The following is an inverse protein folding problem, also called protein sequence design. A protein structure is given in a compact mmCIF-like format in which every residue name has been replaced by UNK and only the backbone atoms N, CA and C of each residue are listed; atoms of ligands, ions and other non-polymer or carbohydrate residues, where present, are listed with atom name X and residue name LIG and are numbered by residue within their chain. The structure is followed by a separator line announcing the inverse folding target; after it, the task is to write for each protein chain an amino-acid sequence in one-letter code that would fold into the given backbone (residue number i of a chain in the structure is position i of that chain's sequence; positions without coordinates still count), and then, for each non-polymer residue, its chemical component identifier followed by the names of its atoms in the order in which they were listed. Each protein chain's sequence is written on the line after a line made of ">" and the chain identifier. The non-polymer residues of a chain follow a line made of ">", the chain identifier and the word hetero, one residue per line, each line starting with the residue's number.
data_IF_362260767731
#
_entry.id   IF_362260767731
#
_cell.length_a   1.000
_cell.length_b   1.000
_cell.length_c   1.000
_cell.angle_alpha   90.00
_cell.angle_beta   90.00
_cell.angle_gamma   90.00
#
_symmetry.space_group_name_H-M   'P 1'
#
loop_
_entity.id
_entity.type
_entity.pdbx_description
1 polymer ?
#
# COMPACT_ATOMS: atom_id res chain seq x y z
N UNK A 1 18.47 5.21 4.04
CA UNK A 1 17.43 5.33 5.43
C UNK A 1 16.72 4.52 5.60
N UNK A 2 16.73 4.02 6.97
CA UNK A 2 16.15 2.42 7.13
C UNK A 2 15.11 3.56 8.18
N UNK A 3 13.31 3.16 7.91
CA UNK A 3 12.36 3.80 8.20
C UNK A 3 12.04 3.00 9.83
N UNK A 4 12.02 3.96 10.62
CA UNK A 4 11.55 3.50 11.69
C UNK A 4 9.73 2.65 11.78
N UNK A 5 9.85 2.24 13.13
CA UNK A 5 8.82 1.21 13.36
C UNK A 5 7.68 1.90 13.19
N UNK A 6 7.26 3.63 14.10
CA UNK A 6 6.69 4.34 14.05
C UNK A 6 5.85 4.49 12.95
N UNK A 7 7.29 4.78 11.42
CA UNK A 7 6.64 5.06 9.62
C UNK A 7 5.97 3.92 9.69
N UNK A 8 6.70 2.76 9.70
CA UNK A 8 6.36 1.58 9.36
C UNK A 8 4.86 1.46 9.51
N UNK A 9 4.51 1.77 10.93
CA UNK A 9 2.87 1.40 11.52
C UNK A 9 2.06 2.46 10.64
N UNK A 10 2.28 3.44 10.63
CA UNK A 10 1.89 4.36 9.56
C UNK A 10 1.58 4.21 8.35
N UNK A 11 2.33 3.50 8.10
CA UNK A 11 2.25 2.93 6.08
C UNK A 11 1.62 2.18 6.15
N UNK A 12 1.58 0.87 7.01
CA UNK A 12 0.58 -0.31 7.17
C UNK A 12 -1.09 0.18 7.32
N UNK A 13 -0.76 1.31 8.17
CA UNK A 13 -2.36 1.97 8.41
C UNK A 13 -2.72 2.74 7.59
N UNK A 14 -1.76 3.70 6.84
CA UNK A 14 -2.50 4.12 5.24
C UNK A 14 -3.06 3.27 4.19
N UNK A 15 -1.99 2.21 3.94
CA UNK A 15 -2.40 1.11 2.68
C UNK A 15 -3.56 0.43 3.81
N UNK A 16 -4.38 0.25 4.93
CA UNK A 16 -5.23 -0.81 4.93
C UNK A 16 -6.85 0.26 4.78
N UNK A 17 -6.20 1.08 5.23
CA UNK A 17 -7.44 2.94 5.41
C UNK A 17 -8.06 2.81 4.23
N UNK A 18 -7.00 3.10 3.12
CA UNK A 18 -6.85 3.37 1.39
C UNK A 18 -7.91 2.58 1.01
N UNK A 19 -7.44 1.51 0.92
CA UNK A 19 -8.24 -0.01 0.85
C UNK A 19 -9.49 0.29 1.37
N UNK A 20 -9.91 -0.58 2.52
CA UNK A 20 -11.23 0.18 3.02
C UNK A 20 -12.06 0.82 2.40
N UNK A 21 -11.94 2.58 2.51
CA UNK A 21 -12.37 3.24 2.00
C UNK A 21 -12.85 3.11 0.51
N UNK A 22 -11.93 2.81 -0.62
CA UNK A 22 -11.63 2.38 -1.63
C UNK A 22 -12.94 1.03 -2.13
N UNK A 23 -12.76 0.38 -1.15
CA UNK A 23 -14.06 -0.73 -1.06
C UNK A 23 -15.66 -0.43 -0.87
N UNK A 24 -15.43 0.57 0.33
CA UNK A 24 -16.85 0.80 0.94
C UNK A 24 -17.53 1.88 -0.10
N UNK A 25 -16.29 3.22 -0.85
CA UNK A 25 -17.04 4.26 -1.04
C UNK A 25 -16.42 4.79 -2.29
N UNK A 26 -15.55 4.03 -3.13
CA UNK A 26 -15.19 3.76 -3.97
C UNK A 26 -14.61 4.84 -4.37
N UNK A 27 -13.86 5.81 -2.83
CA UNK A 27 -12.85 6.76 -3.43
C UNK A 27 -11.66 6.76 -3.01
N UNK A 28 -10.86 7.24 -3.32
CA UNK A 28 -9.41 7.68 -3.07
C UNK A 28 -9.31 8.29 -2.11
N UNK A 29 -8.26 8.11 -1.05
CA UNK A 29 -8.09 8.72 -0.11
C UNK A 29 -7.04 9.99 -0.63
N UNK A 30 -7.01 10.74 0.00
CA UNK A 30 -5.99 12.18 -0.42
C UNK A 30 -5.02 12.54 0.87
N UNK A 31 -5.01 11.85 1.91
CA UNK A 31 -3.91 11.82 3.45
C UNK A 31 -2.68 11.77 2.83
N UNK A 32 -2.18 12.97 3.59
CA UNK A 32 -0.58 13.64 3.80
C UNK A 32 0.18 13.57 4.44
N UNK A 33 0.96 13.10 4.41
CA UNK A 33 2.15 12.28 5.88
C UNK A 33 3.54 13.13 5.73
N UNK A 34 3.76 14.19 6.73
CA UNK A 34 5.50 14.31 6.54
C UNK A 34 6.64 13.62 6.81
N UNK A 35 7.49 14.65 6.88
CA UNK A 35 9.06 13.41 6.58
C UNK A 35 9.07 12.50 5.49
N UNK A 36 9.36 11.17 5.83
CA UNK A 36 9.81 10.36 5.16
C UNK A 36 8.80 10.40 3.70
N UNK A 37 7.35 10.39 3.78
CA UNK A 37 6.20 9.92 3.41
C UNK A 37 6.05 11.32 2.33
N UNK A 38 7.17 12.77 2.27
CA UNK A 38 7.12 13.32 1.03
C UNK A 38 7.97 12.96 0.38
N UNK A 39 8.71 12.33 0.87
CA UNK A 39 10.08 11.75 -0.31
C UNK A 39 9.47 10.65 -1.00
N UNK A 40 9.97 10.99 -2.44
CA UNK A 40 10.03 9.93 -3.58
C UNK A 40 10.28 8.47 -3.01
N UNK A 41 10.29 7.59 -3.31
CA UNK A 41 10.50 6.22 -2.93
C UNK A 41 9.47 5.52 -3.92
N UNK A 42 10.26 4.24 -3.91
CA UNK A 42 9.34 2.68 -4.66
C UNK A 42 8.90 2.00 -3.36
N UNK A 43 7.90 1.33 -3.78
CA UNK A 43 6.96 0.91 -2.99
C UNK A 43 6.17 -0.69 -3.44
N UNK A 44 6.12 -1.35 -2.87
CA UNK A 44 4.91 -2.34 -2.79
C UNK A 44 3.91 -2.68 -1.87
N UNK A 45 2.90 -3.07 -2.05
CA UNK A 45 1.82 -2.97 -1.46
C UNK A 45 1.44 -4.86 -1.87
N UNK A 46 1.85 -5.98 -0.53
CA UNK A 46 1.47 -7.66 -0.77
C UNK A 46 0.16 -7.78 0.19
N UNK A 47 -0.93 -8.08 -0.22
CA UNK A 47 -2.36 -8.65 0.61
C UNK A 47 -1.68 -10.06 0.93
N UNK A 48 -2.16 -10.37 2.36
CA UNK A 48 -1.74 -11.82 2.60
C UNK A 48 -2.99 -12.14 3.03
N UNK A 49 -3.94 -13.68 2.68
CA UNK A 49 -5.52 -13.94 3.46
C UNK A 49 -5.08 -15.43 3.59
N UNK A 50 -5.00 -15.57 5.14
CA UNK A 50 -4.20 -16.66 5.35
C UNK A 50 -2.97 -17.24 5.69
N UNK A 51 -2.30 -16.14 5.11
CA UNK A 51 -0.52 -16.52 4.90
C UNK A 51 -0.66 -16.84 2.71
N UNK A 52 -1.77 -17.05 2.26
CA UNK A 52 -1.52 -17.08 0.77
C UNK A 52 -1.68 -15.40 -0.12
N UNK A 53 -0.84 -15.59 -1.01
CA UNK A 53 -0.94 -14.34 -2.05
C UNK A 53 -2.27 -13.61 -1.95
N UNK A 54 -2.92 -12.98 -2.00
CA UNK A 54 -3.75 -12.47 -1.94
C UNK A 54 -3.93 -11.41 -3.46
N UNK A 55 -2.88 -10.50 -3.05
CA UNK A 55 -2.66 -9.21 -4.56
C UNK A 55 -1.28 -8.85 -3.95
N UNK A 56 -0.62 -7.87 -5.37
CA UNK A 56 0.63 -7.31 -5.12
C UNK A 56 0.76 -6.38 -6.31
N UNK A 57 0.97 -5.52 -5.71
CA UNK A 57 1.11 -4.24 -6.65
C UNK A 57 1.76 -3.00 -5.80
N UNK A 58 2.68 -2.71 -6.96
CA UNK A 58 3.97 -1.91 -6.48
C UNK A 58 4.37 -1.12 -7.56
N UNK A 59 4.94 0.15 -7.44
CA UNK A 59 6.08 1.14 -8.32
C UNK A 59 7.33 0.67 -7.87
N UNK A 60 8.64 0.28 -8.64
CA UNK A 60 9.70 0.10 -8.29
C UNK A 60 10.25 1.38 -8.28
N UNK A 61 10.11 2.48 -8.72
CA UNK A 61 10.61 3.23 -9.44
C UNK A 61 10.25 4.69 -8.39
N UNK A 62 10.90 5.55 -8.07
CA UNK A 62 10.65 6.95 -7.02
C UNK A 62 9.96 8.01 -7.96
N UNK A 63 8.63 7.71 -8.37
CA UNK A 63 8.44 8.76 -9.10
C UNK A 63 6.85 9.38 -8.87
N UNK A 64 6.58 8.87 -7.27
CA UNK A 64 5.22 9.76 -6.74
C UNK A 64 5.61 9.57 -5.23
N UNK A 65 5.12 10.77 -4.29
CA UNK A 65 5.31 10.93 -3.07
C UNK A 65 5.30 9.55 -2.64
N UNK A 66 5.60 9.06 -0.93
CA UNK A 66 5.81 7.88 -0.78
C UNK A 66 4.31 7.73 -0.18
N UNK A 67 3.50 8.37 0.29
CA UNK A 67 2.06 8.33 1.24
C UNK A 67 1.18 7.90 -0.54
N UNK A 68 1.09 9.03 -1.19
CA UNK A 68 1.04 8.74 -2.52
C UNK A 68 0.95 7.42 -3.19
N UNK A 69 2.08 7.05 -3.17
CA UNK A 69 2.40 5.17 -3.78
C UNK A 69 2.06 4.13 -3.10
N UNK A 70 1.60 4.59 -1.77
CA UNK A 70 1.17 3.60 -0.63
C UNK A 70 0.03 3.22 -1.00
N UNK A 71 -1.03 4.50 -1.20
CA UNK A 71 -2.58 4.99 -1.06
C UNK A 71 -2.63 4.13 -2.81
N UNK A 72 -1.95 4.18 -3.83
CA UNK A 72 -2.44 4.23 -4.79
C UNK A 72 -1.96 1.98 -5.06
N UNK A 73 -0.76 1.79 -4.88
CA UNK A 73 -0.18 0.87 -4.47
C UNK A 73 -1.45 -0.24 -4.08
N UNK A 74 -2.02 0.05 -2.73
CA UNK A 74 -2.73 -0.73 -2.01
C UNK A 74 -4.17 -0.59 -2.24
N UNK A 75 -4.44 0.25 -2.98
CA UNK A 75 -5.53 -0.35 -3.99
C UNK A 75 -5.74 -0.88 -5.02
N UNK A 76 -4.21 -0.78 -5.53
CA UNK A 76 -3.98 -1.45 -7.22
C UNK A 76 -4.81 -3.22 -6.80
N UNK A 77 -3.60 -3.59 -5.59
CA UNK A 77 -3.18 -4.93 -4.87
C UNK A 77 -4.41 -5.40 -4.59
N UNK A 78 -5.47 -4.67 -4.28
CA UNK A 78 -6.75 -4.96 -3.83
C UNK A 78 -7.55 -5.18 -5.02
N UNK A 79 -7.38 -4.41 -5.90
CA UNK A 79 -8.67 -4.43 -7.13
C UNK A 79 -8.28 -4.92 -8.47
N UNK A 80 -6.81 -4.27 -8.75
CA UNK A 80 -6.20 -4.01 -9.94
C UNK A 80 -5.15 -5.46 -10.23
N UNK A 81 -4.64 -6.14 -9.31
CA UNK A 81 -4.30 -7.45 -9.45
C UNK A 81 -5.01 -8.52 -10.68
N UNK A 82 -4.02 -8.72 -11.87
CA UNK A 82 -4.83 -9.39 -12.97
C UNK A 82 -5.19 -11.02 -12.37
N UNK A 83 -4.38 -11.27 -11.57
CA UNK A 83 -3.82 -12.74 -11.03
C UNK A 83 -5.14 -13.36 -10.33
N UNK A 84 -5.82 -12.53 -9.31
CA UNK A 84 -6.86 -12.66 -8.35
C UNK A 84 -8.25 -11.71 -9.02
N UNK A 85 -9.52 -12.17 -8.10
CA UNK A 85 -10.70 -11.41 -8.17
C UNK A 85 -10.55 -10.01 -7.34
N UNK A 86 -11.19 -8.64 -7.65
CA UNK A 86 -11.18 -7.72 -6.64
C UNK A 86 -11.29 -8.45 -5.44
N UNK A 87 -11.14 -7.83 -4.27
CA UNK A 87 -10.99 -8.14 -2.61
C UNK A 87 -12.36 -7.66 -2.66
N UNK A 88 -12.65 -8.14 -1.46
CA UNK A 88 -14.44 -7.71 -1.50
C UNK A 88 -14.19 -6.83 0.40
N UNK A 89 -14.75 -5.96 0.73
CA UNK A 89 -14.61 -5.12 2.65
C UNK A 89 -14.77 -6.49 3.07
N UNK A 90 -15.62 -7.57 3.34
CA UNK A 90 -15.38 -8.18 3.96
C UNK A 90 -14.38 -9.53 4.52
N UNK A 91 -14.04 -9.31 3.06
CA UNK A 91 -12.44 -10.38 3.29
C UNK A 91 -11.10 -9.62 4.22
N UNK A 92 -11.40 -7.92 4.13
CA UNK A 92 -10.07 -7.44 5.18
C UNK A 92 -10.59 -7.69 6.29
N UNK A 93 -10.91 -8.28 6.74
CA UNK A 93 -10.89 -8.53 8.41
C UNK A 93 -9.70 -10.24 8.43
N UNK A 94 -9.65 -10.45 7.43
CA UNK A 94 -8.92 -12.14 7.26
C UNK A 94 -7.39 -11.62 6.36
N UNK A 95 -7.31 -10.44 5.73
CA UNK A 95 -6.23 -9.95 5.25
C UNK A 95 -5.28 -9.16 6.20
N UNK A 96 -4.24 -9.70 5.91
CA UNK A 96 -2.61 -9.22 6.60
C UNK A 96 -2.40 -8.07 5.46
N UNK A 97 -1.56 -6.55 5.61
CA UNK A 97 -1.62 -5.70 4.49
C UNK A 97 0.18 -5.80 4.58
N UNK A 98 0.83 -6.02 4.21
CA UNK A 98 2.02 -5.55 3.80
C UNK A 98 2.37 -4.53 3.02
N UNK A 99 3.52 -3.68 3.45
CA UNK A 99 3.67 -2.86 2.40
C UNK A 99 5.91 -2.70 2.76
N UNK A 100 6.08 -2.84 1.80
CA UNK A 100 7.49 -2.63 1.26
C UNK A 100 8.27 -1.33 0.60
N UNK A 101 8.75 -1.06 1.16
CA UNK A 101 9.42 0.36 0.80
C UNK A 101 10.77 -0.05 0.41
N UNK A 102 11.16 0.93 -0.63
CA UNK A 102 12.33 0.92 -1.48
C UNK A 102 12.92 1.62 -1.09
N UNK A 103 14.73 1.61 -0.75
CA UNK A 103 15.54 2.67 -1.09
C UNK A 103 15.55 3.19 -2.47
N UNK A 104 16.55 4.81 -2.72
CA UNK A 104 16.47 5.35 -4.01
C UNK A 104 17.52 4.51 -4.36
N UNK A 105 17.24 4.21 -6.07
CA UNK A 105 18.41 3.54 -7.06
C UNK A 105 19.54 4.08 -6.29
N UNK A 106 20.77 3.63 -6.46
CA UNK A 106 21.85 3.73 -6.38
C UNK A 106 22.11 3.17 -7.61
N UNK A 107 23.80 4.17 -8.38
CA UNK A 107 24.29 4.04 -9.36
C UNK A 107 25.77 3.03 -9.39
#
# INVERSE_FOLDING_TARGET
>A
MRLSLEEGTKAVRLARRAIEKYLEEKKVISERLGGVFAEKRGVFTTLLKNDDLRGCIGFPYPIKRLDEAIIESAIAAAVDDPRFEPVRLSEMDEITVEVTILTEPEK
#
